data_IF_495639848004
#
_entry.id   IF_495639848004
#
_cell.length_a   1.000
_cell.length_b   1.000
_cell.length_c   1.000
_cell.angle_alpha   90.00
_cell.angle_beta   90.00
_cell.angle_gamma   90.00
#
_symmetry.space_group_name_H-M   'P 1'
#
loop_
_entity.id
_entity.type
_entity.pdbx_description
1 polymer ?
#
# COMPACT_ATOMS: atom_id res chain seq x y z
N UNK A 1 -20.20 18.10 -2.11
CA UNK A 1 -19.94 17.58 -1.15
C UNK A 1 -18.05 17.15 -0.97
N UNK A 2 -17.14 17.40 -0.58
CA UNK A 2 -15.80 17.02 -1.07
C UNK A 2 -16.13 15.29 -1.53
N UNK A 3 -15.26 14.73 -2.65
CA UNK A 3 -15.09 13.05 -2.52
C UNK A 3 -14.11 12.83 -1.74
N UNK A 4 -14.68 11.62 -1.18
CA UNK A 4 -13.48 11.07 -0.43
C UNK A 4 -12.94 10.57 -1.27
N UNK A 5 -11.68 11.00 -1.38
CA UNK A 5 -10.44 10.27 -2.27
C UNK A 5 -10.12 8.89 -1.74
N UNK A 6 -10.61 7.92 -2.63
CA UNK A 6 -10.04 6.38 -1.44
C UNK A 6 -8.84 5.60 -2.53
N UNK A 7 -8.06 6.29 -3.33
CA UNK A 7 -6.61 6.11 -3.88
C UNK A 7 -5.23 6.76 -3.41
N UNK A 8 -4.57 6.59 -3.41
CA UNK A 8 -3.12 6.78 -3.52
C UNK A 8 -2.69 8.16 -4.53
N UNK A 9 -2.22 8.98 -4.61
CA UNK A 9 -2.03 10.08 -5.30
C UNK A 9 -0.44 9.98 -5.95
N UNK A 10 0.17 9.19 -4.88
CA UNK A 10 1.26 9.59 -5.31
C UNK A 10 2.10 7.37 -5.49
N UNK A 11 3.25 7.42 -5.77
CA UNK A 11 4.24 6.10 -5.97
C UNK A 11 4.32 5.43 -4.43
N UNK A 12 4.31 3.96 -4.13
CA UNK A 12 4.28 3.17 -3.29
C UNK A 12 5.90 3.46 -2.69
N UNK A 13 6.66 3.44 -3.37
CA UNK A 13 8.32 4.26 -3.28
C UNK A 13 8.97 5.08 -2.11
N UNK A 14 7.84 6.33 -2.51
CA UNK A 14 7.48 7.65 -2.17
C UNK A 14 7.00 7.47 -0.73
N UNK A 15 5.84 6.52 -0.98
CA UNK A 15 5.55 6.29 0.18
C UNK A 15 5.98 5.64 1.67
N UNK A 16 6.96 4.72 1.39
CA UNK A 16 7.72 3.88 1.51
C UNK A 16 8.57 4.59 2.56
N UNK A 17 9.68 5.32 2.06
CA UNK A 17 10.47 6.32 2.26
C UNK A 17 10.31 7.01 3.13
N UNK A 18 8.90 7.58 3.16
CA UNK A 18 8.40 9.01 4.36
C UNK A 18 8.16 7.93 5.49
N UNK A 19 7.89 6.57 5.45
CA UNK A 19 7.21 5.58 6.26
C UNK A 19 8.78 5.26 6.89
N UNK A 20 9.80 5.06 6.23
CA UNK A 20 11.37 5.03 6.78
C UNK A 20 11.67 5.83 7.60
N UNK A 21 11.32 6.62 7.58
CA UNK A 21 12.08 8.25 7.97
C UNK A 21 11.21 8.60 8.98
N UNK A 22 9.96 8.12 9.37
CA UNK A 22 8.99 8.17 10.67
C UNK A 22 9.83 7.06 11.88
N UNK A 23 10.37 6.00 11.21
CA UNK A 23 10.48 4.53 12.06
C UNK A 23 11.82 5.32 12.93
N UNK A 24 12.84 6.06 11.85
CA UNK A 24 13.83 6.16 12.26
C UNK A 24 14.04 7.39 12.81
N UNK A 25 13.00 8.28 13.18
CA UNK A 25 12.16 8.79 14.75
C UNK A 25 12.09 8.42 15.79
N UNK A 26 11.75 7.34 15.66
CA UNK A 26 11.30 6.47 16.90
C UNK A 26 10.08 5.87 17.17
N UNK A 27 9.42 6.09 15.58
CA UNK A 27 8.21 4.99 15.23
C UNK A 27 7.06 6.03 15.17
N UNK A 28 7.15 7.26 15.75
CA UNK A 28 6.31 8.65 15.84
C UNK A 28 6.94 10.01 15.58
N UNK A 29 6.41 10.84 14.60
CA UNK A 29 7.14 11.93 14.56
C UNK A 29 5.86 12.96 13.97
N UNK A 30 6.35 14.43 14.09
CA UNK A 30 5.16 15.07 13.12
C UNK A 30 5.72 15.21 12.13
N UNK A 31 5.04 16.15 11.23
CA UNK A 31 4.82 16.14 9.66
C UNK A 31 5.82 16.98 9.55
N UNK A 32 6.23 18.00 10.21
CA UNK A 32 7.31 18.96 9.86
C UNK A 32 9.02 18.45 10.24
N UNK A 33 8.78 17.84 11.12
CA UNK A 33 9.98 16.89 11.41
C UNK A 33 10.77 15.69 10.29
N UNK A 34 9.48 15.00 9.68
CA UNK A 34 9.84 14.29 8.84
C UNK A 34 10.11 14.86 7.39
N UNK A 35 9.30 16.00 7.34
CA UNK A 35 9.67 16.46 6.02
C UNK A 35 11.85 17.54 6.02
N UNK A 36 11.29 17.64 7.42
CA UNK A 36 13.19 18.22 7.70
C UNK A 36 14.15 17.27 7.06
N UNK A 37 13.71 16.18 7.81
CA UNK A 37 14.69 14.85 7.90
C UNK A 37 14.64 14.44 6.33
N UNK A 38 13.48 14.54 5.33
CA UNK A 38 14.06 14.11 3.73
C UNK A 38 14.20 15.88 3.25
N UNK A 39 15.14 16.36 3.62
CA UNK A 39 15.67 17.84 3.04
C UNK A 39 14.81 18.34 1.91
N UNK A 40 13.36 18.06 2.34
CA UNK A 40 11.74 18.93 1.58
C UNK A 40 11.10 19.90 3.02
N UNK A 41 10.96 20.47 2.17
CA UNK A 41 9.53 21.18 2.98
C UNK A 41 8.17 21.13 2.86
N UNK A 42 7.46 21.23 3.86
CA UNK A 42 5.81 21.16 4.25
C UNK A 42 4.66 20.98 3.00
N UNK A 43 5.06 20.88 2.15
CA UNK A 43 4.28 21.66 1.12
C UNK A 43 2.99 20.42 0.53
N UNK A 44 2.29 21.28 -0.64
CA UNK A 44 1.18 20.01 -0.83
C UNK A 44 1.19 18.98 -1.61
N UNK A 45 2.41 18.99 -2.09
CA UNK A 45 2.56 17.56 -3.11
C UNK A 45 3.44 16.53 -1.40
N UNK A 46 4.29 17.11 0.01
CA UNK A 46 4.79 16.32 0.62
C UNK A 46 3.42 15.68 1.79
N UNK A 47 2.58 16.71 1.68
CA UNK A 47 1.40 15.92 2.36
C UNK A 47 0.21 14.94 1.26
N UNK A 48 0.67 15.11 -0.11
CA UNK A 48 -0.38 13.89 -1.04
C UNK A 48 0.80 12.39 -1.14
N UNK A 49 1.87 12.70 -0.64
CA UNK A 49 3.13 11.38 -0.43
C UNK A 49 2.28 10.97 1.13
N UNK A 50 2.43 11.33 1.66
CA UNK A 50 1.94 11.68 3.74
C UNK A 50 0.75 10.79 3.38
N UNK A 51 -0.81 11.17 2.54
CA UNK A 51 -1.73 10.97 2.46
C UNK A 51 -1.81 9.68 2.30
N UNK A 52 -0.81 9.17 0.66
CA UNK A 52 -0.58 8.16 0.04
C UNK A 52 -0.27 6.72 1.23
N UNK A 53 1.15 6.69 1.87
CA UNK A 53 1.25 6.46 2.54
C UNK A 53 0.29 5.73 3.78
N UNK A 54 -0.59 6.58 4.03
CA UNK A 54 -1.58 6.66 5.05
C UNK A 54 -2.50 5.85 4.35
N UNK A 55 -2.95 5.46 3.41
CA UNK A 55 -3.74 4.76 2.19
C UNK A 55 -3.20 3.11 2.05
N UNK A 56 -1.82 3.25 2.06
CA UNK A 56 -1.11 1.90 2.04
C UNK A 56 -0.69 1.27 3.25
N UNK A 57 -1.22 1.45 4.16
CA UNK A 57 -1.14 1.37 5.74
C UNK A 57 0.33 1.27 6.12
N UNK A 58 0.99 1.69 5.92
CA UNK A 58 2.15 2.05 6.19
C UNK A 58 2.36 3.24 7.65
N UNK A 59 1.38 3.79 7.07
CA UNK A 59 1.13 5.24 8.47
C UNK A 59 -0.16 5.27 8.88
N UNK A 60 0.12 5.84 10.23
CA UNK A 60 -1.42 6.68 10.73
C UNK A 60 -1.06 7.71 10.59
N UNK A 61 -2.36 8.62 10.56
CA UNK A 61 -1.68 10.28 11.29
C UNK A 61 -3.15 10.36 11.90
N UNK A 62 -2.92 11.35 13.21
CA UNK A 62 -3.90 11.81 13.96
C UNK A 62 -3.33 13.05 14.57
N UNK A 63 -4.08 14.28 14.62
CA UNK A 63 -3.87 15.29 14.93
C UNK A 63 -2.45 15.55 14.45
N UNK A 64 -2.48 15.58 13.53
CA UNK A 64 -0.80 16.01 12.56
C UNK A 64 0.71 15.14 12.90
N UNK A 65 0.35 14.15 14.16
CA UNK A 65 1.27 13.59 14.16
C UNK A 65 1.48 12.27 13.41
N UNK A 66 2.36 11.74 12.90
CA UNK A 66 2.20 10.22 11.79
C UNK A 66 2.92 9.69 13.01
N UNK A 67 2.71 8.09 12.75
CA UNK A 67 3.01 7.00 13.68
C UNK A 67 2.50 5.93 12.75
N UNK A 68 3.82 5.07 12.75
CA UNK A 68 4.02 3.82 12.05
C UNK A 68 3.05 2.86 12.65
N UNK A 69 2.28 1.71 11.29
CA UNK A 69 1.58 1.11 11.48
C UNK A 69 2.37 -0.46 12.20
N UNK A 70 1.90 -1.37 12.55
CA UNK A 70 1.90 -2.72 13.11
C UNK A 70 2.24 -3.56 11.13
N UNK A 71 1.56 -3.10 10.24
CA UNK A 71 1.81 -3.82 8.90
C UNK A 71 3.15 -3.11 8.49
N UNK A 72 3.60 -1.71 8.52
CA UNK A 72 4.79 -1.45 8.18
C UNK A 72 6.35 -2.28 9.05
N UNK A 73 5.98 -2.08 10.55
CA UNK A 73 6.95 -3.15 10.90
C UNK A 73 6.96 -4.36 10.75
N UNK A 74 6.13 -5.34 10.59
CA UNK A 74 6.13 -6.62 9.82
C UNK A 74 6.59 -6.50 8.81
N UNK A 75 6.51 -5.70 8.15
CA UNK A 75 7.26 -5.28 6.26
C UNK A 75 8.80 -4.99 6.89
N UNK A 76 9.51 -4.21 7.49
CA UNK A 76 11.24 -4.21 8.32
C UNK A 76 11.52 -5.26 9.35
N UNK A 77 10.48 -6.25 9.74
CA UNK A 77 10.80 -7.24 10.80
C UNK A 77 10.69 -8.37 10.14
N UNK A 78 10.34 -8.61 8.63
CA UNK A 78 10.18 -9.87 8.15
C UNK A 78 11.08 -10.65 8.21
N UNK A 79 10.90 -12.45 8.68
CA UNK A 79 11.95 -13.14 8.48
C UNK A 79 12.90 -13.65 7.49
N UNK A 80 12.11 -13.67 6.28
CA UNK A 80 12.84 -13.98 4.84
C UNK A 80 11.91 -12.97 3.71
N UNK A 81 13.08 -12.88 2.77
CA UNK A 81 12.35 -12.24 1.19
C UNK A 81 11.33 -12.63 1.27
N UNK A 82 10.58 -13.89 0.79
CA UNK A 82 9.13 -14.13 0.57
C UNK A 82 8.33 -13.61 1.43
N UNK A 83 8.48 -13.36 3.02
CA UNK A 83 7.40 -12.66 3.86
C UNK A 83 7.45 -11.33 3.63
N UNK A 84 8.75 -10.95 3.37
CA UNK A 84 8.69 -9.13 3.03
C UNK A 84 7.82 -8.60 2.04
N UNK A 85 7.71 -9.45 1.08
CA UNK A 85 7.40 -9.54 -0.38
C UNK A 85 5.76 -9.61 -0.45
N UNK A 86 5.52 -10.80 0.39
CA UNK A 86 3.91 -10.81 0.85
C UNK A 86 3.33 -9.50 1.57
N UNK A 87 4.00 -8.87 2.49
CA UNK A 87 3.29 -7.78 3.42
C UNK A 87 3.45 -6.58 2.68
N UNK A 88 4.50 -6.36 1.64
CA UNK A 88 4.40 -5.41 0.50
C UNK A 88 3.41 -5.98 -0.34
N UNK A 89 3.14 -6.80 -0.49
CA UNK A 89 2.05 -7.22 -1.36
C UNK A 89 0.77 -6.46 -0.57
N UNK A 90 0.26 -7.12 0.90
CA UNK A 90 -0.76 -6.44 1.44
C UNK A 90 -0.93 -5.07 1.89
N UNK A 91 0.08 -4.52 1.94
CA UNK A 91 0.22 -3.22 2.07
C UNK A 91 -0.35 -2.45 0.46
N UNK A 92 0.47 -3.21 -0.42
CA UNK A 92 0.04 -2.13 -1.47
C UNK A 92 -2.03 -2.11 -2.09
N UNK A 93 -2.43 -3.28 -1.80
CA UNK A 93 -3.76 -3.92 -2.20
C UNK A 93 -4.45 -2.87 -1.28
N UNK A 94 -4.01 -2.84 0.03
CA UNK A 94 -5.11 -2.01 0.93
C UNK A 94 -5.81 -0.85 0.78
N UNK A 95 -5.56 -0.12 -0.28
CA UNK A 95 -6.43 0.63 -0.95
C UNK A 95 -7.40 0.30 -1.75
N UNK A 96 -8.67 0.28 -1.53
CA UNK A 96 -9.92 -0.26 -2.67
C UNK A 96 -10.05 -0.30 -3.86
N UNK A 97 -9.47 0.56 -4.52
CA UNK A 97 -9.14 0.87 -6.51
C UNK A 97 -8.15 0.03 -6.57
N UNK A 98 -6.77 -0.19 -5.99
CA UNK A 98 -6.14 -1.08 -6.12
C UNK A 98 -6.24 -2.66 -6.44
N UNK A 99 -6.87 -2.66 -5.21
CA UNK A 99 -7.32 -4.61 -4.89
C UNK A 99 -8.31 -4.47 -5.68
N UNK A 100 -9.52 -3.77 -6.60
CA UNK A 100 -10.52 -3.69 -7.43
C UNK A 100 -9.91 -3.60 -8.91
N UNK A 101 -8.73 -3.10 -9.16
CA UNK A 101 -7.98 -3.12 -10.25
C UNK A 101 -7.14 -4.59 -10.41
N UNK A 102 -6.69 -4.83 -9.68
CA UNK A 102 -5.91 -5.80 -9.44
C UNK A 102 -6.84 -7.47 -10.02
N UNK A 103 -7.97 -7.11 -9.71
CA UNK A 103 -8.81 -8.56 -9.59
C UNK A 103 -9.36 -8.50 -11.02
N UNK A 104 -10.26 -6.88 -11.56
CA UNK A 104 -10.60 -7.00 -12.94
C UNK A 104 -9.36 -7.39 -14.06
N UNK A 105 -8.18 -7.16 -13.68
CA UNK A 105 -7.00 -7.61 -14.21
C UNK A 105 -6.17 -9.30 -13.95
N UNK A 106 -6.94 -9.82 -13.07
CA UNK A 106 -6.49 -11.20 -12.92
C UNK A 106 -5.91 -12.42 -14.20
N UNK A 107 -4.89 -12.77 -14.81
CA UNK A 107 -4.00 -13.27 -15.70
C UNK A 107 -4.31 -13.03 -16.97
N UNK A 108 -5.04 -11.21 -16.78
CA UNK A 108 -4.22 -10.22 -18.42
C UNK A 108 -3.53 -8.96 -18.47
N UNK A 109 -3.62 -8.73 -19.44
CA UNK A 109 -2.27 -7.73 -19.48
C UNK A 109 -3.21 -6.39 -19.24
N UNK A 110 -2.36 -5.69 -18.30
CA UNK A 110 -2.51 -4.45 -18.03
C UNK A 110 -2.09 -3.37 -19.33
N UNK A 111 -3.16 -2.71 -19.96
CA UNK A 111 -3.18 -2.00 -20.85
C UNK A 111 -2.45 -0.65 -20.23
N UNK A 112 -1.20 -0.48 -19.32
CA UNK A 112 -0.61 0.51 -19.30
C UNK A 112 -0.76 2.09 -19.72
N UNK A 113 -1.25 2.06 -21.14
CA UNK A 113 -0.83 3.31 -22.20
C UNK A 113 -2.18 4.05 -21.91
N UNK A 114 -3.55 3.20 -21.56
CA UNK A 114 -4.56 3.70 -21.32
C UNK A 114 -5.15 3.58 -20.40
N UNK A 115 -4.41 3.01 -19.48
CA UNK A 115 -4.79 2.70 -17.54
C UNK A 115 -5.63 4.10 -17.23
N UNK A 116 -5.16 5.13 -17.54
CA UNK A 116 -5.68 6.42 -17.17
C UNK A 116 -7.54 6.41 -17.43
N UNK A 117 -7.27 6.70 -18.87
CA UNK A 117 -8.70 6.93 -19.54
C UNK A 117 -9.84 5.93 -18.81
N UNK A 118 -9.20 4.56 -18.52
CA UNK A 118 -9.89 3.13 -18.11
C UNK A 118 -10.31 4.04 -16.57
N UNK A 119 -9.22 4.25 -15.60
CA UNK A 119 -9.42 4.88 -14.29
C UNK A 119 -10.84 6.13 -14.10
N UNK A 120 -10.66 6.97 -15.00
CA UNK A 120 -11.95 8.01 -14.99
C UNK A 120 -12.86 7.39 -15.61
N UNK A 121 -12.95 6.38 -16.45
CA UNK A 121 -14.52 6.15 -16.92
C UNK A 121 -14.97 5.25 -16.05
N UNK A 122 -14.76 4.02 -15.30
CA UNK A 122 -14.61 2.55 -15.19
C UNK A 122 -14.83 3.00 -13.57
N UNK A 123 -13.89 4.02 -12.87
CA UNK A 123 -13.45 3.93 -11.21
C UNK A 123 -13.83 5.32 -10.78
N UNK A 124 -14.23 6.00 -11.13
CA UNK A 124 -14.74 7.43 -10.92
C UNK A 124 -13.19 8.25 -10.23
N UNK A 125 -11.99 8.24 -11.04
CA UNK A 125 -11.07 8.37 -10.51
C UNK A 125 -10.66 10.22 -11.04
N UNK A 126 -10.77 10.77 -10.48
CA UNK A 126 -10.59 12.42 -11.09
C UNK A 126 -9.47 12.54 -12.22
N UNK A 127 -9.64 13.12 -13.16
CA UNK A 127 -9.46 13.44 -14.50
C UNK A 127 -7.57 13.76 -13.70
N UNK A 128 -7.94 14.86 -13.31
CA UNK A 128 -6.29 15.52 -12.77
C UNK A 128 -5.27 14.58 -12.18
N UNK A 129 -6.00 13.56 -11.07
CA UNK A 129 -5.43 12.65 -10.72
C UNK A 129 -4.82 11.21 -11.58
N UNK A 130 -5.70 11.17 -12.52
CA UNK A 130 -5.98 9.66 -13.28
C UNK A 130 -4.12 9.58 -13.98
N UNK A 131 -3.90 10.16 -14.43
CA UNK A 131 -2.10 10.01 -15.42
C UNK A 131 -1.06 9.14 -13.70
N UNK A 132 -1.19 10.29 -12.78
CA UNK A 132 -0.87 9.86 -11.59
C UNK A 132 -0.66 8.64 -10.65
N UNK A 133 -1.89 8.30 -10.69
CA UNK A 133 -2.52 6.75 -9.69
C UNK A 133 -2.26 5.91 -10.68
N UNK A 134 -2.21 6.31 -12.32
CA UNK A 134 -1.83 5.06 -13.50
C UNK A 134 -0.47 4.88 -13.34
N UNK A 135 0.27 5.71 -13.09
CA UNK A 135 1.84 5.64 -13.02
C UNK A 135 2.21 4.86 -11.21
N UNK A 136 1.35 5.54 -10.69
CA UNK A 136 1.53 4.96 -8.72
C UNK A 136 0.87 3.47 -9.09
N UNK A 137 0.05 3.17 -9.62
CA UNK A 137 -0.42 1.64 -9.80
C UNK A 137 0.86 1.17 -10.10
N UNK A 138 1.29 1.15 -11.89
CA UNK A 138 2.04 0.41 -12.44
C UNK A 138 3.33 0.47 -12.25
N UNK A 139 4.17 1.54 -11.37
CA UNK A 139 5.45 1.33 -10.50
C UNK A 139 5.28 0.32 -9.46
N UNK A 140 3.85 0.64 -8.35
CA UNK A 140 4.19 -0.19 -7.38
C UNK A 140 3.50 -1.56 -7.92
N UNK A 141 2.67 -1.81 -9.00
CA UNK A 141 2.74 -3.47 -8.99
C UNK A 141 3.65 -3.83 -9.48
N UNK A 142 4.81 -4.05 -10.20
CA UNK A 142 6.17 -4.15 -10.62
C UNK A 142 6.88 -4.50 -8.86
N UNK A 143 6.87 -2.84 -8.37
CA UNK A 143 7.86 -3.20 -7.28
C UNK A 143 7.37 -4.17 -6.15
N UNK A 144 6.20 -4.88 -6.17
CA UNK A 144 5.73 -5.43 -5.48
C UNK A 144 5.64 -6.83 -6.16
N UNK A 145 6.16 -7.44 -7.67
CA UNK A 145 6.15 -8.32 -8.54
C UNK A 145 4.83 -8.75 -8.34
N UNK A 146 3.72 -7.99 -8.36
CA UNK A 146 2.17 -8.48 -9.00
C UNK A 146 1.93 -8.03 -10.61
N UNK A 147 3.17 -7.18 -11.25
CA UNK A 147 2.83 -6.82 -12.38
C UNK A 147 3.80 -7.84 -13.16
N UNK A 148 4.11 -8.81 -14.06
CA UNK A 148 4.98 -9.28 -14.94
C UNK A 148 6.14 -8.57 -15.99
N UNK A 149 6.60 -8.68 -16.45
CA UNK A 149 7.60 -7.83 -17.58
C UNK A 149 6.98 -7.69 -18.62
N UNK A 150 5.91 -8.52 -19.49
CA UNK A 150 4.46 -8.41 -20.30
C UNK A 150 3.61 -7.99 -19.78
N UNK A 151 3.58 -7.08 -18.56
CA UNK A 151 2.57 -6.12 -17.77
C UNK A 151 0.88 -7.53 -17.47
N UNK A 152 1.72 -8.13 -17.36
CA UNK A 152 0.36 -9.37 -16.95
C UNK A 152 0.25 -9.32 -15.23
N UNK A 153 -1.13 -8.96 -14.73
CA UNK A 153 -1.26 -9.22 -13.54
C UNK A 153 -1.19 -10.65 -12.80
N UNK A 154 -0.49 -10.94 -11.93
CA UNK A 154 -0.36 -11.97 -11.42
C UNK A 154 -1.61 -12.31 -10.40
N UNK A 155 -1.94 -13.59 -10.21
CA UNK A 155 -3.15 -14.15 -9.27
C UNK A 155 -3.16 -13.70 -8.06
N UNK A 156 -3.75 -12.77 -7.82
CA UNK A 156 -3.90 -12.11 -6.23
C UNK A 156 -4.29 -13.12 -5.00
N UNK A 157 -5.35 -14.23 -5.37
CA UNK A 157 -5.63 -15.16 -4.31
C UNK A 157 -5.04 -16.17 -4.31
N UNK A 158 -4.30 -16.49 -5.63
CA UNK A 158 -3.27 -17.44 -5.08
C UNK A 158 -1.88 -16.81 -4.23
N UNK A 159 -1.27 -15.50 -4.39
CA UNK A 159 -0.39 -14.87 -3.83
C UNK A 159 -0.95 -14.79 -2.17
N UNK A 160 -2.14 -14.49 -1.90
CA UNK A 160 -2.94 -14.07 -0.49
C UNK A 160 -2.99 -15.21 0.05
N UNK A 161 -2.93 -16.88 -0.77
CA UNK A 161 -3.44 -17.88 -0.20
C UNK A 161 -1.97 -18.80 -0.07
N UNK A 162 -0.82 -17.97 -0.26
CA UNK A 162 0.47 -18.14 0.10
C UNK A 162 1.03 -17.25 1.18
N UNK A 163 0.10 -16.72 1.89
CA UNK A 163 0.31 -15.79 3.35
C UNK A 163 0.51 -17.34 4.19
N UNK A 164 1.79 -17.76 4.48
CA UNK A 164 0.94 -18.78 5.82
C UNK A 164 0.62 -18.59 7.43
N UNK A 165 -0.74 -19.02 7.04
CA UNK A 165 -1.06 -18.79 8.40
C UNK A 165 -0.39 -18.74 9.59
N UNK A 166 -0.36 -17.67 10.14
CA UNK A 166 1.06 -17.15 11.17
C UNK A 166 0.24 -17.98 12.96
N UNK A 167 -0.12 -19.19 12.52
CA UNK A 167 -0.18 -20.00 13.50
C UNK A 167 0.55 -21.00 13.58
N UNK A 168 1.78 -20.78 14.76
CA UNK A 168 2.36 -21.52 16.06
C UNK A 168 3.47 -21.25 16.68
N UNK A 169 3.96 -20.09 16.65
CA UNK A 169 5.54 -20.00 16.93
C UNK A 169 5.27 -19.17 18.25
N UNK A 170 4.22 -18.41 19.36
CA UNK A 170 3.66 -17.91 20.26
C UNK A 170 3.56 -19.05 21.12
N UNK A 171 4.52 -19.58 21.80
CA UNK A 171 4.11 -20.63 23.10
C UNK A 171 3.40 -21.63 23.27
N UNK A 172 4.51 -22.76 23.49
CA UNK A 172 3.64 -24.01 24.31
C UNK A 172 2.62 -23.40 25.56
N UNK A 173 1.42 -23.86 25.16
CA UNK A 173 0.70 -23.48 26.30
C UNK A 173 1.17 -24.62 27.24
N UNK A 174 1.48 -23.65 28.56
CA UNK A 174 2.18 -24.25 29.78
C UNK A 174 1.03 -25.21 30.41
N UNK A 175 1.39 -26.87 30.11
CA UNK A 175 0.68 -28.06 30.65
C UNK A 175 0.49 -27.66 31.91
N UNK A 176 -1.49 -28.04 32.06
CA UNK A 176 -1.86 -27.77 33.46
C UNK A 176 -1.72 -28.94 33.85
N UNK A 177 -0.85 -28.48 35.24
CA UNK A 177 -0.31 -29.45 36.84
C UNK A 177 -1.00 -30.78 36.07
N UNK A 178 0.08 -31.90 35.82
CA UNK A 178 -0.23 -33.26 35.85
C UNK A 178 0.83 -33.57 37.06
N UNK A 179 0.08 -32.80 38.30
CA UNK A 179 0.64 -33.49 39.21
C UNK A 179 -0.69 -34.24 40.08
N UNK A 180 -1.58 -35.23 39.61
CA UNK A 180 -2.25 -36.18 40.81
C UNK A 180 -1.99 -37.41 40.80
N UNK A 181 -0.98 -38.14 41.20
CA UNK A 181 -0.54 -39.38 41.30
C UNK A 181 -2.23 -40.59 40.86
N UNK A 182 -1.43 -41.93 40.27
CA UNK A 182 -2.81 -42.75 40.26
C UNK A 182 -3.11 -43.24 41.39
N UNK A 183 -4.21 -43.95 41.58
CA UNK A 183 -4.15 -44.70 42.62
C UNK A 183 -5.12 -45.95 42.21
N UNK A 184 -4.75 -47.22 41.86
CA UNK A 184 -5.02 -48.75 41.42
C UNK A 184 -6.26 -48.92 41.85
N UNK A 185 -6.39 -49.99 40.98
CA UNK A 185 -8.23 -50.15 41.03
C UNK A 185 -8.09 -51.75 41.59
N UNK A 186 -9.59 -52.15 42.46
CA UNK A 186 -9.89 -53.22 42.94
C UNK A 186 -11.38 -53.82 42.38
N UNK A 187 -11.04 -54.55 41.69
CA UNK A 187 -12.40 -55.54 41.04
C UNK A 187 -13.34 -55.63 42.05
N UNK A 188 -14.16 -56.01 40.65
CA UNK A 188 -15.81 -56.75 41.21
C UNK A 188 -16.49 -56.64 40.20
N UNK A 189 -17.06 -57.03 38.82
CA UNK A 189 -18.28 -58.24 39.15
C UNK A 189 -19.52 -57.23 38.67
N UNK A 190 -20.66 -57.36 37.62
CA UNK A 190 -21.15 -58.89 36.74
C UNK A 190 -22.54 -58.38 36.54
N UNK A 191 -22.73 -58.27 34.90
CA UNK A 191 -24.21 -59.00 33.85
C UNK A 191 -24.74 -57.78 33.72
N UNK A 192 -25.31 -57.79 32.63
CA UNK A 192 -26.65 -57.46 32.38
C UNK A 192 -27.37 -56.42 31.38
N UNK A 193 -27.13 -56.36 30.14
CA UNK A 193 -28.39 -57.05 29.46
C UNK A 193 -29.87 -55.88 29.43
N UNK A 194 -29.84 -55.91 27.96
CA UNK A 194 -31.05 -54.73 27.03
C UNK A 194 -32.74 -54.99 27.62
N UNK A 195 -33.72 -54.13 27.59
CA UNK A 195 -33.68 -53.69 26.28
C UNK A 195 -34.78 -52.34 26.36
N UNK A 196 -34.84 -51.47 25.37
CA UNK A 196 -35.74 -50.83 24.59
C UNK A 196 -36.96 -50.52 25.26
N UNK A 197 -37.99 -49.04 25.21
CA UNK A 197 -39.31 -48.70 25.14
C UNK A 197 -39.60 -47.37 24.64
N UNK A 198 -40.78 -47.56 24.43
CA UNK A 198 -40.86 -46.21 22.94
C UNK A 198 -42.19 -45.42 23.23
N UNK A 199 -42.60 -44.72 22.90
CA UNK A 199 -43.74 -43.20 22.70
C UNK A 199 -44.14 -42.84 23.95
N UNK A 200 -44.95 -41.63 23.89
CA UNK A 200 -45.10 -40.33 23.25
C UNK A 200 -45.19 -39.50 23.92
N UNK A 201 -45.41 -37.82 23.77
CA UNK A 201 -45.77 -36.54 22.95
C UNK A 201 -47.12 -36.53 24.24
N UNK A 202 -47.71 -35.40 24.73
CA UNK A 202 -48.28 -33.71 24.25
C UNK A 202 -47.72 -32.42 24.66
N UNK A 203 -47.55 -31.61 23.40
CA UNK A 203 -47.86 -29.74 24.09
C UNK A 203 -49.12 -29.24 24.53
N UNK A 204 -49.10 -28.49 24.33
CA UNK A 204 -49.02 -26.78 24.71
C UNK A 204 -49.33 -25.83 25.19
N UNK A 205 -48.87 -24.68 25.91
CA UNK A 205 -49.45 -23.74 26.18
C UNK A 205 -48.54 -22.56 26.74
N UNK A 206 -48.79 -21.51 27.29
CA UNK A 206 -49.39 -19.89 26.51
C UNK A 206 -48.53 -19.00 27.15
N UNK A 207 -48.64 -17.57 26.65
CA UNK A 207 -48.22 -16.30 26.89
C UNK A 207 -49.49 -15.73 27.78
N UNK A 208 -49.10 -14.81 28.94
CA UNK A 208 -48.90 -13.10 28.42
C UNK A 208 -47.89 -12.58 29.58
N UNK A 209 -48.53 -11.30 29.67
CA UNK A 209 -47.79 -10.09 29.35
C UNK A 209 -47.03 -9.25 30.51
N UNK A 210 -46.60 -8.30 29.60
CA UNK A 210 -46.10 -6.80 29.66
C UNK A 210 -45.24 -5.91 30.95
N UNK A 211 -43.91 -5.31 31.32
CA UNK A 211 -44.49 -4.27 31.87
C UNK A 211 -42.64 -3.20 31.29
N UNK A 212 -43.53 -2.33 30.75
CA UNK A 212 -42.31 -0.58 30.61
C UNK A 212 -42.54 -0.51 32.14
N UNK A 213 -41.23 0.85 32.93
CA UNK A 213 -41.61 2.02 32.77
C UNK A 213 -40.54 2.80 32.17
N UNK A 214 -40.59 4.31 31.72
CA UNK A 214 -39.68 5.27 31.94
C UNK A 214 -38.25 5.44 32.50
N UNK A 215 -37.69 6.30 31.36
CA UNK A 215 -36.32 6.88 32.03
C UNK A 215 -36.62 7.82 33.32
N UNK A 216 -34.97 7.98 33.91
CA UNK A 216 -34.70 9.67 33.86
C UNK A 216 -33.09 9.83 32.98
N UNK A 217 -32.76 10.61 32.78
CA UNK A 217 -31.32 11.01 32.96
C UNK A 217 -30.47 10.13 33.73
N UNK A 218 -29.38 9.89 32.81
CA UNK A 218 -27.79 9.50 33.44
C UNK A 218 -26.80 10.76 32.70
N UNK A 219 -26.87 11.67 33.55
CA UNK A 219 -26.16 12.39 33.71
C UNK A 219 -25.08 12.02 34.02
N UNK A 220 -23.76 12.26 32.87
CA UNK A 220 -22.39 12.02 32.79
C UNK A 220 -21.82 12.08 34.25
N UNK A 221 -21.17 11.01 35.34
CA UNK A 221 -20.47 10.48 36.50
C UNK A 221 -18.86 10.89 36.56
N UNK A 222 -18.69 10.91 35.00
CA UNK A 222 -17.29 11.09 34.73
C UNK A 222 -16.78 12.39 34.36
N UNK A 223 -17.80 13.40 33.86
CA UNK A 223 -17.38 14.81 33.49
C UNK A 223 -17.48 15.56 35.38
N UNK A 224 -17.68 14.93 36.30
CA UNK A 224 -17.46 15.56 37.59
C UNK A 224 -16.50 14.91 38.27
N UNK A 225 -15.05 14.31 37.55
CA UNK A 225 -14.31 13.51 37.82
C UNK A 225 -12.96 14.74 37.54
N UNK A 226 -13.52 15.30 36.23
CA UNK A 226 -12.26 16.19 35.40
C UNK A 226 -12.49 17.62 35.63
N UNK A 227 -13.37 18.19 36.09
CA UNK A 227 -13.68 19.77 36.22
C UNK A 227 -14.15 20.58 35.40
N UNK A 228 -14.58 20.10 34.16
CA UNK A 228 -15.00 20.83 33.06
C UNK A 228 -16.48 21.20 33.20
N UNK A 229 -17.00 21.07 34.66
CA UNK A 229 -18.23 21.68 34.24
C UNK A 229 -18.39 23.15 34.81
N UNK A 230 -17.95 24.21 33.83
CA UNK A 230 -18.39 25.47 33.97
C UNK A 230 -18.44 26.60 32.89
N UNK A 231 -19.96 26.69 32.75
CA UNK A 231 -20.42 28.05 33.03
C UNK A 231 -20.56 29.09 31.88
N UNK A 232 -21.60 28.97 31.59
CA UNK A 232 -22.36 30.25 30.43
C UNK A 232 -22.17 31.58 31.12
N UNK A 233 -21.48 32.57 30.29
CA UNK A 233 -21.72 34.12 30.56
C UNK A 233 -21.61 34.64 29.37
N UNK A 234 -22.69 34.89 28.79
CA UNK A 234 -23.06 36.38 27.61
C UNK A 234 -22.72 37.58 29.12
N UNK A 235 -22.72 38.43 27.39
CA UNK A 235 -22.99 39.94 27.82
C UNK A 235 -23.16 40.33 26.24
N UNK A 236 -24.52 41.03 25.70
CA UNK A 236 -25.12 41.34 24.68
C UNK A 236 -24.60 42.90 24.40
N UNK A 237 -25.06 43.28 23.24
CA UNK A 237 -25.23 44.57 22.44
C UNK A 237 -24.15 45.43 22.15
N UNK A 238 -24.01 45.88 21.47
CA UNK A 238 -24.46 46.26 19.48
C UNK A 238 -23.32 47.29 18.73
N UNK A 239 -24.16 47.95 17.78
CA UNK A 239 -23.80 48.14 16.14
C UNK A 239 -22.60 49.17 16.40
N UNK A 240 -22.31 48.77 14.88
CA UNK A 240 -22.14 49.61 13.64
C UNK A 240 -22.09 49.14 12.46
N UNK A 241 -23.23 49.66 11.53
CA UNK A 241 -22.44 49.45 9.77
C UNK A 241 -22.16 50.63 9.43
N UNK A 242 -22.64 50.77 7.76
CA UNK A 242 -21.65 49.82 6.76
C UNK A 242 -21.03 50.96 5.85
N UNK A 243 -20.30 50.72 5.20
CA UNK A 243 -19.63 51.77 3.96
C UNK A 243 -19.78 50.55 2.39
N UNK A 244 -19.93 51.14 1.86
CA UNK A 244 -20.15 51.24 0.40
C UNK A 244 -19.18 50.08 -0.28
N UNK A 245 -20.40 49.48 -1.62
CA UNK A 245 -19.74 48.93 -2.31
C UNK A 245 -19.93 49.97 -3.52
N UNK A 246 -19.03 50.05 -4.32
CA UNK A 246 -18.70 50.82 -6.15
C UNK A 246 -17.89 50.22 -6.84
N UNK A 247 -18.13 49.73 -8.08
CA UNK A 247 -19.12 50.31 -8.86
C UNK A 247 -17.70 49.91 -10.05
N UNK A 248 -17.60 49.30 -10.70
CA UNK A 248 -16.99 49.35 -12.28
C UNK A 248 -18.26 49.53 -12.91
N UNK A 249 -18.40 50.33 -14.28
CA UNK A 249 -17.95 49.77 -15.11
C UNK A 249 -17.38 50.69 -16.51
N UNK A 250 -16.29 50.46 -17.60
CA UNK A 250 -16.77 51.04 -18.80
C UNK A 250 -15.37 51.55 -18.97
N UNK A 251 -14.35 52.02 -20.33
CA UNK A 251 -14.71 51.52 -21.76
C UNK A 251 -13.72 51.72 -22.15
N UNK A 252 -13.60 51.79 -23.68
CA UNK A 252 -12.43 51.85 -24.71
C UNK A 252 -10.69 52.35 -24.65
N UNK A 253 -10.40 51.38 -25.20
CA UNK A 253 -9.29 51.78 -26.62
C UNK A 253 -8.84 50.54 -27.38
N UNK A 254 -9.45 50.37 -28.18
CA UNK A 254 -9.01 50.39 -29.89
C UNK A 254 -7.50 50.15 -30.02
N UNK A 255 -7.03 49.13 -30.94
CA UNK A 255 -6.25 48.96 -31.86
C UNK A 255 -5.44 49.75 -32.48
N UNK A 256 -3.87 49.48 -32.70
CA UNK A 256 -3.92 48.81 -33.88
C UNK A 256 -2.77 47.98 -33.86
N UNK A 257 -2.82 46.81 -35.02
CA UNK A 257 -2.26 45.94 -35.11
C UNK A 257 -0.77 46.42 -35.71
N UNK A 258 -0.02 46.33 -35.89
CA UNK A 258 0.96 45.65 -37.41
C UNK A 258 1.84 44.63 -37.08
N UNK A 259 2.04 44.22 -38.47
CA UNK A 259 3.19 43.52 -39.07
C UNK A 259 3.92 42.50 -38.10
N UNK A 260 4.08 41.01 -39.17
CA UNK A 260 5.23 40.72 -39.14
C UNK A 260 6.15 41.26 -40.42
N UNK A 261 7.52 41.29 -40.36
CA UNK A 261 8.13 40.44 -40.80
C UNK A 261 9.54 40.12 -40.19
N UNK A 262 10.49 38.96 -41.04
CA UNK A 262 12.00 38.77 -41.42
C UNK A 262 12.36 37.98 -40.21
N UNK A 263 12.17 36.91 -40.60
CA UNK A 263 13.88 36.46 -40.38
C UNK A 263 15.25 37.31 -40.49
N UNK A 264 15.88 37.09 -39.45
CA UNK A 264 17.49 37.29 -39.09
C UNK A 264 18.45 36.41 -39.04
N UNK A 265 19.04 35.30 -40.02
CA UNK A 265 20.25 34.43 -39.61
C UNK A 265 20.99 35.37 -39.14
N UNK A 266 21.51 34.95 -37.98
CA UNK A 266 23.09 35.70 -37.47
C UNK A 266 23.64 34.01 -36.96
N UNK A 267 25.27 34.38 -37.31
CA UNK A 267 26.28 33.19 -37.44
C UNK A 267 26.54 32.60 -36.28
N UNK A 268 27.33 31.52 -37.24
CA UNK A 268 27.87 30.22 -36.67
C UNK A 268 29.19 30.71 -35.47
N UNK A 269 29.22 30.71 -34.03
CA UNK A 269 30.46 30.95 -33.71
C UNK A 269 30.93 29.15 -33.52
N UNK A 270 32.30 28.98 -33.98
CA UNK A 270 32.77 27.55 -33.90
C UNK A 270 33.40 27.92 -32.64
N UNK A 271 33.14 27.44 -31.52
CA UNK A 271 33.65 26.91 -30.13
C UNK A 271 33.51 25.42 -29.68
N UNK A 272 34.43 25.13 -29.65
CA UNK A 272 35.42 23.67 -29.20
C UNK A 272 34.43 22.48 -28.09
N UNK A 273 34.27 21.51 -29.15
CA UNK A 273 33.92 20.30 -28.26
C UNK A 273 34.70 19.58 -26.92
N UNK A 274 33.61 19.75 -25.36
CA UNK A 274 34.60 19.77 -24.61
C UNK A 274 33.94 18.44 -24.41
N UNK A 275 35.24 17.14 -24.05
CA UNK A 275 34.91 16.05 -23.66
C UNK A 275 34.79 15.68 -22.20
N UNK A 276 33.23 15.63 -22.19
CA UNK A 276 33.23 15.11 -20.66
C UNK A 276 32.39 13.87 -20.62
N UNK A 277 33.37 13.02 -20.33
CA UNK A 277 32.77 11.29 -20.10
C UNK A 277 31.64 11.42 -19.32
N UNK A 278 30.71 10.68 -19.59
CA UNK A 278 30.14 9.73 -18.27
C UNK A 278 31.00 8.62 -17.82
N UNK A 279 31.66 8.85 -16.76
CA UNK A 279 32.50 7.60 -16.10
C UNK A 279 30.94 6.68 -15.67
N UNK A 280 30.73 6.22 -16.62
CA UNK A 280 29.76 4.81 -16.54
C UNK A 280 30.84 3.78 -15.27
N UNK A 281 30.04 3.98 -14.49
CA UNK A 281 29.95 2.80 -13.49
C UNK A 281 30.14 1.06 -13.84
N UNK A 282 31.31 0.88 -13.90
CA UNK A 282 31.59 -0.81 -14.86
C UNK A 282 30.05 -1.40 -14.02
N UNK A 283 29.57 -2.20 -14.57
CA UNK A 283 28.17 -2.86 -14.53
C UNK A 283 29.20 -3.99 -15.16
N UNK A 284 29.16 -4.92 -13.50
CA UNK A 284 29.84 -6.07 -14.04
C UNK A 284 29.48 -7.21 -15.44
N UNK A 285 29.91 -6.93 -16.15
CA UNK A 285 29.85 -7.58 -17.61
C UNK A 285 31.15 -8.45 -17.70
N UNK A 286 30.11 -9.52 -17.71
CA UNK A 286 31.53 -11.05 -17.78
C UNK A 286 31.61 -11.49 -19.64
N UNK A 287 32.49 -12.09 -20.19
CA UNK A 287 32.26 -12.51 -21.15
C UNK A 287 32.96 -13.85 -21.43
N UNK A 288 32.46 -14.68 -21.99
CA UNK A 288 32.93 -16.11 -21.68
C UNK A 288 33.08 -16.82 -23.27
N UNK A 289 33.97 -17.26 -23.37
CA UNK A 289 34.24 -17.95 -24.86
C UNK A 289 35.01 -19.32 -24.74
N UNK A 290 33.84 -19.72 -26.01
CA UNK A 290 34.40 -21.36 -26.27
C UNK A 290 34.62 -21.40 -27.01
N UNK A 291 36.03 -22.42 -27.01
CA UNK A 291 36.58 -22.45 -28.37
C UNK A 291 36.97 -24.19 -28.03
N UNK A 292 36.56 -24.70 -29.32
CA UNK A 292 36.43 -26.28 -29.47
C UNK A 292 36.27 -26.60 -31.33
N UNK A 293 36.33 -28.07 -31.24
CA UNK A 293 36.34 -27.93 -33.04
C UNK A 293 35.10 -27.54 -33.55
N UNK A 294 34.60 -27.09 -34.45
CA UNK A 294 33.65 -26.35 -35.20
C UNK A 294 32.60 -25.58 -34.65
N UNK A 295 33.54 -25.24 -33.34
CA UNK A 295 32.70 -23.92 -32.39
C UNK A 295 33.19 -23.01 -31.83
N UNK A 296 33.14 -21.75 -32.17
CA UNK A 296 33.92 -20.37 -31.98
C UNK A 296 33.01 -19.60 -31.38
N UNK A 297 32.50 -19.75 -30.08
CA UNK A 297 31.74 -18.75 -29.55
C UNK A 297 31.98 -17.92 -28.95
N UNK A 298 31.40 -16.31 -28.41
CA UNK A 298 31.64 -15.29 -27.54
C UNK A 298 30.44 -15.13 -27.31
N UNK A 299 30.21 -15.12 -25.98
CA UNK A 299 28.74 -14.71 -24.98
C UNK A 299 29.42 -13.89 -23.80
N UNK A 300 28.31 -12.01 -24.23
CA UNK A 300 28.72 -11.43 -23.04
C UNK A 300 27.61 -11.47 -22.21
N UNK A 301 27.33 -11.70 -20.38
CA UNK A 301 26.58 -11.52 -19.79
C UNK A 301 26.71 -10.48 -18.96
N UNK A 302 24.93 -9.82 -19.19
CA UNK A 302 24.62 -8.66 -18.95
C UNK A 302 23.93 -8.89 -17.76
N UNK A 303 22.83 -10.00 -17.76
CA UNK A 303 21.71 -10.27 -16.71
C UNK A 303 22.07 -11.37 -16.50
N UNK A 304 21.34 -11.88 -15.39
CA UNK A 304 21.04 -13.48 -14.54
C UNK A 304 20.57 -14.76 -15.69
N UNK A 305 19.50 -14.21 -16.82
CA UNK A 305 19.29 -15.27 -17.47
C UNK A 305 20.03 -15.34 -19.10
N UNK A 306 21.53 -14.74 -18.78
CA UNK A 306 22.52 -14.97 -19.80
C UNK A 306 23.13 -16.52 -19.54
N UNK A 307 22.82 -16.34 -17.85
CA UNK A 307 23.74 -17.64 -17.51
C UNK A 307 23.36 -19.34 -17.79
N UNK A 308 21.80 -19.28 -18.35
CA UNK A 308 21.05 -20.43 -18.51
C UNK A 308 21.35 -20.68 -19.90
N UNK A 309 21.63 -19.70 -21.12
CA UNK A 309 22.28 -20.08 -22.13
C UNK A 309 23.82 -20.73 -21.67
N UNK A 310 24.63 -20.05 -21.42
CA UNK A 310 25.86 -20.49 -21.21
C UNK A 310 25.86 -22.14 -20.55
N UNK A 311 24.60 -22.54 -19.71
CA UNK A 311 24.73 -23.67 -18.94
C UNK A 311 24.25 -24.56 -20.10
N UNK A 312 23.27 -24.22 -21.10
CA UNK A 312 22.87 -25.16 -22.31
C UNK A 312 24.06 -25.45 -23.06
N UNK A 313 24.85 -24.37 -23.38
CA UNK A 313 26.56 -24.88 -24.14
C UNK A 313 27.07 -25.42 -23.46
N UNK A 314 27.21 -25.46 -22.70
CA UNK A 314 28.19 -26.54 -21.13
C UNK A 314 27.27 -28.18 -21.20
N UNK A 315 26.46 -27.99 -21.63
CA UNK A 315 25.56 -29.22 -21.79
C UNK A 315 25.75 -30.03 -22.82
N UNK A 316 25.58 -29.15 -24.22
CA UNK A 316 25.97 -29.43 -25.60
C UNK A 316 27.21 -29.44 -25.78
N UNK A 317 27.99 -29.19 -25.33
CA UNK A 317 29.47 -29.83 -24.78
C UNK A 317 29.55 -30.71 -24.13
N UNK A 318 28.95 -31.10 -23.16
CA UNK A 318 29.18 -32.64 -22.46
C UNK A 318 28.72 -33.69 -23.22
N UNK A 319 27.55 -33.34 -23.71
CA UNK A 319 27.15 -34.31 -24.58
C UNK A 319 27.88 -35.05 -25.98
N UNK A 320 28.73 -33.85 -26.56
CA UNK A 320 29.74 -34.30 -27.67
C UNK A 320 31.02 -34.84 -26.86
N UNK A 321 31.15 -34.81 -25.70
CA UNK A 321 32.19 -35.53 -24.95
C UNK A 321 31.79 -37.04 -24.72
N UNK A 322 30.54 -37.08 -24.33
CA UNK A 322 30.03 -38.40 -23.95
C UNK A 322 29.41 -39.54 -25.06
N UNK A 323 29.79 -38.60 -26.31
CA UNK A 323 29.70 -39.10 -28.00
C UNK A 323 31.19 -40.00 -28.49
#
# INVERSE_FOLDING_TARGET
MPKLIDYPRTTYASAWEVAEVVDDTGGKCTLETCARKLDRKVSGSFKAIVGSAVKFGLLTSKRELLSTTTLFRRIKHAYDKQEELLFHREAFLTPPLFTQLCRKFRQRELPVQMLDVMLIREFDVEEINAAAVAKAFAEGARAVGLLNEHNTVGDIDQLAAQAPPRRELASPVPAANSFRAPTTPATGETQGAVPSGDVPNPAPAQRPPAREPATPDATDAVASLFGLGGATETPRAAPVAPVAATGTPQAVAEVPQPAAPQRTATPAVPVRPLPTAPASVPLTQFTVRLTGPGIDTQLEITHEDDLLLVQGFLEKIRRQLRG
#
